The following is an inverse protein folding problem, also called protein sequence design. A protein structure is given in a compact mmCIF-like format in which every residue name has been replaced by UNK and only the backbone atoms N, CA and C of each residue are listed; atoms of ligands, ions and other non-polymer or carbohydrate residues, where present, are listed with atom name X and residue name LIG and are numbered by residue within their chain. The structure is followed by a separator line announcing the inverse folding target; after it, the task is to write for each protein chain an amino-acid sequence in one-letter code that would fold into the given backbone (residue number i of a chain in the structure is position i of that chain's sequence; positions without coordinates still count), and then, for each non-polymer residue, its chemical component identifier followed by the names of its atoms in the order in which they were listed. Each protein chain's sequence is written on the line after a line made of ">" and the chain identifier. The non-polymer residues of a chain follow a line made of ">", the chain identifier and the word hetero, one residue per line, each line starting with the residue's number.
data_IF_739606878726
#
_entry.id   IF_739606878726
#
_cell.length_a   1.000
_cell.length_b   1.000
_cell.length_c   1.000
_cell.angle_alpha   90.00
_cell.angle_beta   90.00
_cell.angle_gamma   90.00
#
_symmetry.space_group_name_H-M   'P 1'
#
loop_
_entity.id
_entity.type
_entity.pdbx_description
1 polymer ?
#
# COMPACT_ATOMS: atom_id res chain seq x y z
N UNK A 1 -16.20 -41.31 -28.42
CA UNK A 1 -16.25 -39.97 -28.30
C UNK A 1 -16.62 -39.59 -27.11
N UNK A 2 -17.03 -39.95 -26.03
CA UNK A 2 -17.36 -39.37 -24.72
C UNK A 2 -16.39 -39.56 -24.07
N UNK A 3 -15.55 -40.87 -23.77
CA UNK A 3 -14.19 -41.03 -23.40
C UNK A 3 -13.48 -39.79 -23.32
N UNK A 4 -12.86 -39.37 -24.44
CA UNK A 4 -11.63 -38.57 -24.81
C UNK A 4 -12.06 -36.99 -23.98
N UNK A 5 -13.35 -36.89 -24.18
CA UNK A 5 -13.97 -35.63 -23.45
C UNK A 5 -13.48 -35.57 -22.03
N UNK A 6 -13.92 -36.42 -21.21
CA UNK A 6 -13.93 -36.43 -20.21
C UNK A 6 -12.58 -36.49 -19.70
N UNK A 7 -11.27 -37.14 -20.54
CA UNK A 7 -9.81 -37.14 -20.15
C UNK A 7 -9.51 -35.82 -20.36
N UNK A 8 -9.45 -35.08 -21.17
CA UNK A 8 -9.42 -33.84 -21.61
C UNK A 8 -9.37 -32.63 -20.18
N UNK A 9 -10.60 -32.93 -19.46
CA UNK A 9 -11.24 -32.13 -18.81
C UNK A 9 -10.64 -32.22 -17.30
N UNK A 10 -10.68 -33.65 -17.10
CA UNK A 10 -10.00 -33.91 -16.03
C UNK A 10 -7.96 -33.61 -16.18
N UNK A 11 -7.34 -33.65 -17.09
CA UNK A 11 -5.88 -33.24 -17.13
C UNK A 11 -5.96 -31.42 -17.48
N UNK A 12 -7.02 -30.88 -17.81
CA UNK A 12 -6.84 -29.28 -17.50
C UNK A 12 -7.27 -29.04 -16.47
N UNK A 13 -7.87 -29.80 -15.17
CA UNK A 13 -8.37 -29.56 -14.08
C UNK A 13 -7.44 -29.57 -13.47
N UNK A 14 -6.42 -30.61 -13.46
CA UNK A 14 -5.60 -31.28 -12.88
C UNK A 14 -3.77 -30.76 -12.65
N UNK A 15 -3.44 -29.65 -13.72
CA UNK A 15 -2.40 -29.00 -14.04
C UNK A 15 -3.11 -27.65 -13.94
N UNK A 16 -4.14 -27.30 -13.98
CA UNK A 16 -4.79 -25.79 -13.86
C UNK A 16 -4.30 -25.35 -11.85
N UNK A 17 -4.81 -26.37 -11.52
CA UNK A 17 -5.12 -26.29 -10.15
C UNK A 17 -3.76 -25.97 -9.27
N UNK A 18 -2.44 -27.09 -9.56
CA UNK A 18 -1.69 -26.64 -9.03
C UNK A 18 -1.00 -25.27 -9.26
N UNK A 19 -0.90 -25.05 -10.48
CA UNK A 19 -0.33 -23.90 -10.72
C UNK A 19 -1.55 -22.54 -10.80
N UNK A 20 -2.25 -22.40 -10.55
CA UNK A 20 -3.44 -21.61 -9.72
C UNK A 20 -3.08 -21.55 -8.31
N UNK A 21 -3.00 -22.59 -7.68
CA UNK A 21 -2.51 -22.96 -6.14
C UNK A 21 -1.10 -22.39 -6.00
N UNK A 22 -0.25 -22.18 -6.81
CA UNK A 22 0.90 -21.90 -6.40
C UNK A 22 1.55 -20.74 -6.66
N UNK A 23 0.37 -19.84 -7.61
CA UNK A 23 0.58 -18.18 -7.86
C UNK A 23 -0.04 -17.68 -6.60
N UNK A 24 -1.43 -17.79 -6.21
CA UNK A 24 -2.02 -17.58 -5.17
C UNK A 24 -1.02 -17.31 -3.74
N UNK A 25 -0.28 -17.89 -3.63
CA UNK A 25 0.55 -18.52 -2.45
C UNK A 25 1.64 -17.52 -2.56
N UNK A 26 2.35 -17.25 -3.84
CA UNK A 26 3.60 -16.82 -3.40
C UNK A 26 3.22 -15.08 -3.31
N UNK A 27 2.36 -14.80 -4.22
CA UNK A 27 1.32 -13.32 -3.88
C UNK A 27 1.36 -12.83 -2.53
N UNK A 28 0.89 -13.90 -2.02
CA UNK A 28 0.04 -13.69 -0.83
C UNK A 28 1.12 -13.52 0.40
N UNK A 29 1.95 -14.11 -0.04
CA UNK A 29 3.75 -13.95 1.03
C UNK A 29 3.99 -12.73 0.85
N UNK A 30 4.41 -12.47 -0.43
CA UNK A 30 4.68 -11.29 -1.07
C UNK A 30 3.89 -9.94 -0.19
N UNK A 31 2.47 -9.75 -0.46
CA UNK A 31 1.36 -8.58 0.32
C UNK A 31 1.94 -8.41 1.67
N UNK A 32 2.04 -9.98 2.30
CA UNK A 32 2.69 -9.94 3.67
C UNK A 32 3.88 -8.89 4.07
N UNK A 33 4.70 -9.36 2.56
CA UNK A 33 6.16 -9.33 3.90
C UNK A 33 6.03 -7.57 2.92
N UNK A 34 5.40 -7.01 2.13
CA UNK A 34 4.67 -5.63 1.73
C UNK A 34 4.03 -5.28 2.98
N UNK A 35 2.88 -5.81 3.55
CA UNK A 35 2.24 -5.06 5.10
C UNK A 35 3.38 -4.79 5.87
N UNK A 36 4.31 -6.06 6.69
CA UNK A 36 5.09 -5.51 7.17
C UNK A 36 5.94 -4.44 6.82
N UNK A 37 6.67 -4.36 5.86
CA UNK A 37 7.33 -3.54 5.43
C UNK A 37 6.93 -2.03 5.88
N UNK A 38 5.39 -2.01 5.07
CA UNK A 38 4.35 -0.45 4.63
C UNK A 38 4.82 -0.12 6.54
N UNK A 39 4.18 -0.98 7.47
CA UNK A 39 3.68 -0.77 9.09
C UNK A 39 5.15 -0.59 9.89
N UNK A 40 6.27 -0.71 9.36
CA UNK A 40 7.43 -0.63 9.75
C UNK A 40 7.69 0.59 10.06
N UNK A 41 7.51 0.79 8.38
CA UNK A 41 7.86 2.35 7.59
C UNK A 41 7.00 3.45 8.40
N UNK A 42 5.90 2.97 8.33
CA UNK A 42 5.09 4.04 9.41
C UNK A 42 5.32 4.12 10.55
N UNK A 43 5.37 3.03 11.55
CA UNK A 43 5.93 3.34 12.89
C UNK A 43 7.14 4.29 13.19
N UNK A 44 8.39 3.84 12.50
CA UNK A 44 9.69 4.61 11.84
C UNK A 44 9.20 6.46 11.56
N UNK A 45 7.89 6.30 10.62
CA UNK A 45 7.80 7.79 10.22
C UNK A 45 7.49 8.50 11.72
N UNK A 46 6.09 7.87 12.15
CA UNK A 46 5.58 8.47 13.62
C UNK A 46 6.56 9.00 14.68
N UNK A 47 7.56 8.02 14.71
CA UNK A 47 8.55 7.69 15.84
C UNK A 47 9.80 9.42 15.18
N UNK A 48 9.61 9.15 14.40
CA UNK A 48 10.59 10.62 13.71
C UNK A 48 9.39 11.56 13.51
N UNK A 49 8.46 11.71 14.00
CA UNK A 49 7.50 13.02 13.89
C UNK A 49 7.24 13.07 14.95
N UNK A 50 6.95 11.97 16.43
CA UNK A 50 7.19 12.35 17.49
C UNK A 50 8.75 13.34 18.19
N UNK A 51 9.62 12.02 17.96
CA UNK A 51 10.76 12.70 18.28
C UNK A 51 11.33 14.30 18.11
N UNK A 52 11.14 15.02 16.33
CA UNK A 52 10.83 15.83 15.51
C UNK A 52 10.17 17.30 17.07
N UNK A 53 9.30 16.80 18.03
CA UNK A 53 9.01 17.35 18.94
C UNK A 53 10.05 17.75 20.44
N UNK A 54 10.39 16.89 20.08
CA UNK A 54 11.57 17.40 21.79
C UNK A 54 12.45 17.84 20.63
N UNK A 55 13.27 18.61 21.27
CA UNK A 55 14.22 19.82 20.79
C UNK A 55 15.79 18.73 20.42
N UNK A 56 15.35 17.18 20.71
CA UNK A 56 16.62 16.70 20.54
C UNK A 56 16.70 16.70 18.84
N UNK A 57 17.99 17.14 17.93
CA UNK A 57 18.37 16.95 16.91
C UNK A 57 18.24 15.67 16.76
N UNK A 58 17.94 15.23 15.58
CA UNK A 58 17.92 13.56 15.02
C UNK A 58 18.89 13.80 14.34
N UNK A 59 19.87 13.55 14.87
CA UNK A 59 21.39 13.61 15.03
C UNK A 59 21.73 12.66 13.42
N UNK A 60 21.14 12.48 12.32
CA UNK A 60 21.35 11.73 11.57
C UNK A 60 21.13 11.98 10.24
N UNK A 61 21.76 12.22 9.15
CA UNK A 61 21.94 12.66 7.66
C UNK A 61 21.48 11.14 7.31
N UNK A 62 22.01 9.53 7.59
CA UNK A 62 21.77 8.64 7.54
C UNK A 62 20.50 8.66 7.09
N UNK A 63 19.45 8.97 8.36
CA UNK A 63 17.35 8.53 8.59
C UNK A 63 17.03 9.08 7.20
N UNK A 64 17.68 10.30 6.86
CA UNK A 64 16.08 10.99 5.95
C UNK A 64 16.90 10.45 4.63
N UNK A 65 17.95 10.13 4.16
CA UNK A 65 17.37 9.03 2.89
C UNK A 65 16.99 7.53 2.80
N UNK A 66 17.21 7.06 4.13
CA UNK A 66 16.78 5.66 4.51
C UNK A 66 15.20 5.83 4.50
N UNK A 67 14.39 6.50 4.92
CA UNK A 67 13.04 7.13 5.04
C UNK A 67 12.38 7.79 3.42
N UNK A 68 13.21 8.38 2.79
CA UNK A 68 13.11 8.79 1.88
C UNK A 68 13.03 7.75 0.72
N UNK A 69 14.30 7.25 0.55
CA UNK A 69 14.51 5.93 -0.37
C UNK A 69 13.46 4.70 -0.35
N UNK A 70 13.21 4.43 1.21
CA UNK A 70 12.41 3.58 1.96
C UNK A 70 11.06 4.04 1.47
N UNK A 71 10.33 5.10 0.82
CA UNK A 71 9.06 4.91 0.61
C UNK A 71 9.08 3.86 -0.83
N UNK A 72 10.27 4.21 -2.05
CA UNK A 72 9.78 4.08 -3.06
C UNK A 72 9.41 2.31 -3.29
N UNK A 73 9.50 1.56 -2.02
CA UNK A 73 8.69 -0.25 -2.28
C UNK A 73 7.15 0.28 -1.79
N UNK A 74 7.33 1.03 -1.38
CA UNK A 74 5.81 1.24 -0.60
C UNK A 74 4.76 1.82 -1.71
N UNK A 75 5.29 2.74 -2.33
CA UNK A 75 4.52 3.40 -3.32
C UNK A 75 4.60 2.11 -4.55
N UNK A 76 5.73 1.92 -4.93
CA UNK A 76 5.73 0.79 -6.12
C UNK A 76 4.69 -0.03 -5.73
N UNK A 77 4.88 -0.54 -4.51
CA UNK A 77 3.52 -1.54 -4.63
C UNK A 77 1.77 -0.78 -4.76
N UNK A 78 1.95 0.16 -4.04
CA UNK A 78 0.68 1.05 -4.50
C UNK A 78 0.30 0.51 -6.23
N UNK A 79 1.27 1.01 -6.93
CA UNK A 79 1.36 1.28 -8.13
C UNK A 79 0.87 -0.06 -9.10
N UNK A 80 1.63 -1.28 -8.38
CA UNK A 80 1.65 -2.53 -9.12
C UNK A 80 -0.15 -2.72 -8.77
N UNK A 81 -0.33 -2.26 -7.68
CA UNK A 81 -1.53 -3.22 -7.30
C UNK A 81 -2.78 -2.30 -8.33
N UNK A 82 -2.62 -0.69 -8.59
CA UNK A 82 -3.55 0.01 -9.12
C UNK A 82 -3.91 -0.47 -10.50
N UNK A 83 -2.25 -0.81 -10.92
CA UNK A 83 -2.19 -1.33 -12.53
C UNK A 83 -2.72 -3.04 -12.90
N UNK A 84 -2.38 -3.73 -11.81
CA UNK A 84 -2.83 -5.06 -11.42
C UNK A 84 -4.60 -5.03 -11.87
N UNK A 85 -4.93 -4.24 -11.15
CA UNK A 85 -6.16 -3.90 -11.27
C UNK A 85 -7.29 -3.58 -12.20
N UNK A 86 -6.52 -2.42 -12.66
CA UNK A 86 -6.67 -2.11 -14.09
C UNK A 86 -6.82 -2.82 -15.29
N UNK A 87 -5.74 -3.22 -15.04
CA UNK A 87 -5.53 -4.69 -16.93
C UNK A 87 -6.93 -5.65 -16.35
N UNK A 88 -6.72 -6.17 -14.83
CA UNK A 88 -8.27 -7.21 -14.14
C UNK A 88 -9.59 -6.18 -15.04
N UNK A 89 -9.76 -5.15 -14.59
CA UNK A 89 -11.36 -4.36 -15.28
C UNK A 89 -11.22 -4.15 -16.47
N UNK A 90 -10.17 -3.72 -17.35
CA UNK A 90 -9.96 -3.95 -19.19
C UNK A 90 -10.95 -5.12 -19.49
N UNK A 91 -10.71 -6.54 -19.17
CA UNK A 91 -11.38 -7.68 -19.44
C UNK A 91 -12.69 -7.69 -19.02
N UNK A 92 -13.67 -7.08 -17.72
CA UNK A 92 -14.68 -6.82 -17.41
C UNK A 92 -15.31 -5.81 -18.18
N UNK A 93 -15.82 -5.71 -19.30
CA UNK A 93 -16.21 -4.65 -20.33
C UNK A 93 -17.28 -3.83 -19.78
N UNK A 94 -17.34 -3.16 -18.55
CA UNK A 94 -17.88 -2.22 -18.37
C UNK A 94 -17.45 -1.26 -17.73
N UNK A 95 -17.43 0.05 -18.77
CA UNK A 95 -17.09 1.18 -18.23
C UNK A 95 -17.77 2.15 -17.30
N UNK A 96 -17.69 1.61 -15.89
CA UNK A 96 -17.91 2.53 -14.98
C UNK A 96 -16.63 3.31 -14.33
N UNK A 97 -16.77 4.97 -14.21
CA UNK A 97 -15.54 5.13 -14.06
C UNK A 97 -15.79 5.79 -12.47
N UNK A 98 -14.40 4.34 -11.97
CA UNK A 98 -14.53 4.32 -10.23
C UNK A 98 -13.34 5.20 -10.42
N UNK A 99 -14.03 6.01 -8.86
CA UNK A 99 -13.09 6.99 -8.34
C UNK A 99 -12.14 6.17 -7.61
N UNK A 100 -10.73 7.13 -8.20
CA UNK A 100 -8.96 6.46 -8.36
C UNK A 100 -8.88 6.13 -6.58
N UNK A 101 -9.35 6.60 -5.87
CA UNK A 101 -9.88 6.14 -4.55
C UNK A 101 -10.21 5.01 -3.90
N UNK A 102 -11.66 5.01 -4.39
CA UNK A 102 -11.98 3.93 -3.98
C UNK A 102 -11.45 2.73 -4.98
N UNK A 103 -10.73 2.59 -5.79
CA UNK A 103 -9.95 1.29 -6.54
C UNK A 103 -8.68 0.97 -5.38
N UNK A 104 -7.73 2.32 -4.87
CA UNK A 104 -6.69 1.97 -3.92
C UNK A 104 -7.37 1.41 -2.77
N UNK A 105 -8.27 1.96 -1.85
CA UNK A 105 -8.67 1.42 -0.93
C UNK A 105 -10.00 0.42 -0.96
N UNK A 106 -10.00 -0.20 -2.07
CA UNK A 106 -10.83 -1.43 -2.09
C UNK A 106 -10.38 -2.43 -1.45
N UNK A 107 -11.91 -3.45 -1.08
CA UNK A 107 -11.80 -4.65 0.59
C UNK A 107 -10.84 -4.07 1.38
N UNK A 108 -10.23 -2.60 1.46
CA UNK A 108 -9.42 -1.69 2.95
C UNK A 108 -10.36 -2.04 3.76
N UNK A 109 -10.33 -2.37 5.34
CA UNK A 109 -11.69 -2.15 6.36
C UNK A 109 -10.98 -0.37 6.84
N UNK A 110 -12.36 0.27 6.98
CA UNK A 110 -12.90 1.32 7.36
C UNK A 110 -11.78 1.92 8.31
N UNK A 111 -10.86 1.32 9.06
CA UNK A 111 -10.53 1.81 10.52
C UNK A 111 -9.33 2.37 9.66
N UNK A 112 -8.48 1.03 8.75
CA UNK A 112 -7.59 1.69 8.00
C UNK A 112 -7.48 3.03 7.09
N UNK A 113 -8.70 2.85 6.19
CA UNK A 113 -8.60 3.97 5.33
C UNK A 113 -8.58 5.47 6.23
N UNK A 114 -9.32 5.91 7.68
CA UNK A 114 -9.36 6.32 8.57
C UNK A 114 -8.19 6.89 9.43
N UNK A 115 -7.40 6.04 9.18
CA UNK A 115 -6.09 6.29 9.84
C UNK A 115 -5.28 7.04 8.66
N UNK A 116 -4.95 6.26 7.53
CA UNK A 116 -4.81 7.32 6.23
C UNK A 116 -5.25 8.65 5.93
N UNK A 117 -6.37 9.01 6.10
CA UNK A 117 -6.87 9.96 6.05
C UNK A 117 -6.77 10.95 7.42
N UNK A 118 -6.33 10.52 8.20
CA UNK A 118 -5.70 11.37 9.58
C UNK A 118 -4.52 11.57 9.14
N UNK A 119 -3.61 10.37 8.75
CA UNK A 119 -2.44 11.06 8.39
C UNK A 119 -2.02 11.95 7.20
N UNK A 120 -2.90 11.58 6.35
CA UNK A 120 -2.68 12.67 4.80
C UNK A 120 -3.23 13.88 5.13
N UNK A 121 -4.55 14.59 6.03
CA UNK A 121 -5.18 15.61 6.29
C UNK A 121 -3.36 16.43 7.62
N UNK A 122 -2.91 15.18 8.20
CA UNK A 122 -1.76 16.04 9.52
C UNK A 122 -0.69 16.55 8.34
N UNK A 123 -0.52 15.69 6.75
CA UNK A 123 0.74 15.84 6.35
C UNK A 123 0.42 16.78 5.47
N UNK A 124 -0.81 17.21 5.06
CA UNK A 124 -1.14 18.55 4.16
C UNK A 124 -1.35 20.40 5.38
N UNK A 125 -1.98 19.72 6.58
CA UNK A 125 -1.56 20.39 7.65
C UNK A 125 -0.09 20.87 7.91
N UNK A 126 0.54 20.16 7.91
CA UNK A 126 2.16 20.75 8.43
C UNK A 126 2.75 21.12 6.80
N UNK A 127 2.25 20.89 6.11
CA UNK A 127 3.26 21.22 4.48
C UNK A 127 2.40 22.98 4.55
N UNK A 128 1.27 23.03 4.56
CA UNK A 128 0.81 24.36 4.61
C UNK A 128 1.99 25.08 5.56
N UNK A 129 1.71 24.71 6.92
CA UNK A 129 2.57 25.84 7.82
C UNK A 129 3.99 25.77 7.33
N UNK A 130 4.58 24.81 6.64
CA UNK A 130 5.94 25.22 6.57
C UNK A 130 6.10 25.48 5.37
N UNK A 131 5.32 25.93 4.48
CA UNK A 131 5.10 26.83 2.83
C UNK A 131 4.59 28.13 3.94
N UNK A 132 4.40 28.81 4.79
CA UNK A 132 4.13 29.78 5.21
C UNK A 132 5.12 30.31 6.09
N UNK A 133 5.44 29.91 6.85
CA UNK A 133 6.29 30.12 7.48
C UNK A 133 7.92 30.29 6.73
N UNK A 134 7.84 29.53 5.94
CA UNK A 134 8.88 29.66 5.05
C UNK A 134 10.52 29.56 5.78
N UNK A 135 10.42 28.60 7.19
CA UNK A 135 11.65 28.25 7.60
C UNK A 135 12.58 27.39 7.53
N UNK A 136 13.91 27.50 7.79
CA UNK A 136 14.57 26.68 7.73
C UNK A 136 15.38 25.91 9.03
N UNK A 137 14.28 26.17 9.80
CA UNK A 137 14.37 25.58 11.47
C UNK A 137 14.31 23.74 11.20
N UNK A 138 15.36 23.31 11.24
CA UNK A 138 15.65 21.73 10.82
C UNK A 138 14.63 20.88 11.68
N UNK A 139 13.96 20.86 12.64
CA UNK A 139 12.83 20.28 13.08
C UNK A 139 11.99 20.36 13.03
N UNK A 140 11.47 21.51 12.40
CA UNK A 140 10.25 21.49 11.36
C UNK A 140 10.13 21.04 10.24
N UNK A 141 11.63 21.06 9.25
CA UNK A 141 11.65 20.57 8.20
C UNK A 141 11.34 18.60 8.03
N UNK A 142 12.00 17.98 9.55
CA UNK A 142 12.00 16.62 9.69
C UNK A 142 10.46 16.57 10.17
N UNK A 143 9.69 18.01 10.60
CA UNK A 143 8.34 17.27 10.86
C UNK A 143 7.48 16.63 10.01
N UNK A 144 7.70 18.19 8.63
CA UNK A 144 6.95 17.94 7.41
C UNK A 144 7.35 16.43 6.63
N UNK A 145 8.71 16.76 6.64
CA UNK A 145 9.11 14.92 5.45
C UNK A 145 8.62 13.86 6.51
N UNK A 146 8.47 13.59 7.74
CA UNK A 146 8.23 12.87 8.31
C UNK A 146 6.26 12.73 8.48
N UNK A 147 5.73 13.71 8.37
CA UNK A 147 4.44 14.03 8.04
C UNK A 147 3.84 13.44 6.62
N UNK A 148 4.56 13.84 5.65
CA UNK A 148 4.49 12.74 4.50
C UNK A 148 4.92 11.51 4.31
N UNK A 149 5.87 11.30 4.99
CA UNK A 149 6.26 9.97 4.91
C UNK A 149 5.07 8.84 5.65
N UNK A 150 4.32 9.46 6.88
CA UNK A 150 3.57 8.76 7.64
C UNK A 150 2.65 8.61 6.49
N UNK A 151 1.94 9.63 6.07
CA UNK A 151 0.75 9.30 4.57
C UNK A 151 1.29 8.25 3.93
N UNK A 152 2.88 8.04 3.15
CA UNK A 152 2.86 7.19 2.13
C UNK A 152 2.92 6.27 2.64
N UNK A 153 3.53 6.02 3.94
CA UNK A 153 3.28 4.25 4.30
C UNK A 153 1.87 4.03 5.04
N UNK A 154 1.19 5.09 5.54
CA UNK A 154 -0.44 4.38 5.69
C UNK A 154 -1.31 4.42 4.38
N UNK A 155 -0.62 4.87 3.77
CA UNK A 155 -1.73 4.44 1.62
C UNK A 155 -0.55 3.13 1.39
N UNK A 156 0.45 3.15 1.72
CA UNK A 156 0.86 1.81 0.98
C UNK A 156 0.34 0.31 1.90
N UNK A 157 -0.28 1.18 3.59
CA UNK A 157 -0.32 -0.42 4.40
C UNK A 157 -2.05 -0.71 4.32
N UNK A 158 -2.71 0.28 3.59
CA UNK A 158 -3.96 0.48 3.47
C UNK A 158 -4.23 -0.48 2.46
N UNK A 159 -3.68 0.52 1.04
CA UNK A 159 -3.77 0.03 -0.30
C UNK A 159 -3.31 -2.22 -0.41
N UNK A 160 -2.24 -2.31 0.27
CA UNK A 160 -1.60 -3.78 0.38
C UNK A 160 -2.89 -4.76 1.20
N UNK A 161 -2.78 -3.82 2.73
CA UNK A 161 -3.95 -4.63 3.17
C UNK A 161 -5.40 -5.08 2.55
N UNK A 162 -5.87 -3.94 1.65
CA UNK A 162 -6.80 -4.11 0.87
C UNK A 162 -6.99 -5.58 -0.14
N UNK A 163 -5.93 -5.24 -0.81
CA UNK A 163 -5.48 -6.26 -1.78
C UNK A 163 -5.02 -7.54 -1.14
N UNK A 164 -4.73 -7.93 -0.13
CA UNK A 164 -4.29 -8.68 0.49
C UNK A 164 -5.95 -9.66 1.03
N UNK A 165 -7.13 -8.81 1.81
CA UNK A 165 -8.60 -9.17 2.14
C UNK A 165 -9.14 -9.56 0.70
N UNK A 166 -9.19 -9.05 -0.17
CA UNK A 166 -9.73 -9.27 -1.48
C UNK A 166 -9.42 -10.36 -1.52
N UNK A 167 -7.90 -11.32 -1.74
CA UNK A 167 -7.32 -12.07 -2.32
C UNK A 167 -8.15 -13.38 -0.96
N UNK A 168 -7.92 -13.18 0.20
CA UNK A 168 -8.40 -14.16 0.88
C UNK A 168 -9.87 -14.66 1.47
N UNK A 169 -10.95 -13.40 0.62
CA UNK A 169 -11.74 -13.60 0.63
C UNK A 169 -12.42 -14.92 0.12
N UNK A 170 -13.35 -15.56 0.45
CA UNK A 170 -13.78 -16.51 -0.58
C UNK A 170 -14.81 -15.85 -1.42
N UNK A 171 -14.43 -16.45 -3.04
CA UNK A 171 -15.81 -15.95 -4.07
C UNK A 171 -16.64 -16.68 -3.84
N UNK A 172 -17.35 -16.05 -3.53
CA UNK A 172 -18.70 -16.94 -3.69
C UNK A 172 -19.35 -16.31 -5.57
N UNK A 173 -19.92 -17.53 -5.81
CA UNK A 173 -19.70 -18.02 -7.02
C UNK A 173 -21.08 -16.97 -7.47
#
# INVERSE_FOLDING_TARGET
>A
MVRLILHKTFIEAAILRPVLFNRTTMTSLLLLFAMLYAACGLVLSIVVNVVSFTSVQLGGNALFPVLMWGIFPAFLSVILIGISEREGKMRSGVGEEIDHWELVFAGCPSSMKYIFWVCFVYAWAIGIVLAILQTHEPNLIWRGASAFWMAFYALGLASVTGAYLRRGAPQTP
#
